data_IF_924096443692
#
_entry.id   IF_924096443692
#
_cell.length_a   1.000
_cell.length_b   1.000
_cell.length_c   1.000
_cell.angle_alpha   90.00
_cell.angle_beta   90.00
_cell.angle_gamma   90.00
#
_symmetry.space_group_name_H-M   'P 1'
#
loop_
_entity.id
_entity.type
_entity.pdbx_description
1 polymer ?
#
# COMPACT_ATOMS: atom_id res chain seq x y z
N UNK A 1 10.79 10.36 -38.32
CA UNK A 1 10.32 9.26 -39.57
C UNK A 1 10.65 7.72 -38.59
N UNK A 2 11.55 7.75 -37.68
CA UNK A 2 11.82 6.03 -37.31
C UNK A 2 11.19 5.83 -35.94
N UNK A 3 10.31 6.43 -35.44
CA UNK A 3 8.85 5.78 -34.98
C UNK A 3 7.50 5.88 -35.23
N UNK A 4 7.46 6.33 -36.37
CA UNK A 4 6.28 5.96 -37.36
C UNK A 4 6.45 4.47 -37.98
N UNK A 5 7.77 4.08 -38.69
CA UNK A 5 7.68 2.98 -39.39
C UNK A 5 7.30 2.23 -38.07
N UNK A 6 7.85 1.70 -36.86
CA UNK A 6 7.89 0.53 -35.58
C UNK A 6 6.20 0.70 -35.62
N UNK A 7 5.48 1.90 -35.61
CA UNK A 7 3.93 1.70 -34.89
C UNK A 7 3.46 1.14 -36.09
N UNK A 8 3.95 1.57 -37.29
CA UNK A 8 2.89 0.90 -38.68
C UNK A 8 3.35 -0.47 -38.31
N UNK A 9 4.55 -1.06 -38.68
CA UNK A 9 4.81 -2.67 -38.59
C UNK A 9 4.15 -3.00 -37.61
N UNK A 10 3.89 -2.81 -36.21
CA UNK A 10 3.17 -3.03 -34.92
C UNK A 10 1.80 -3.46 -35.31
N UNK A 11 1.34 -2.65 -36.06
CA UNK A 11 -0.06 -2.82 -36.35
C UNK A 11 -0.12 -3.52 -37.63
N UNK A 12 0.45 -3.68 -38.72
CA UNK A 12 0.73 -4.19 -39.30
C UNK A 12 0.65 -5.96 -38.85
N UNK A 13 1.61 -6.24 -37.90
CA UNK A 13 1.42 -7.80 -37.10
C UNK A 13 0.07 -7.70 -36.37
N UNK A 14 -0.44 -6.77 -35.88
CA UNK A 14 -1.54 -7.26 -35.12
C UNK A 14 -3.16 -7.43 -36.03
N UNK A 15 -2.67 -7.05 -37.26
CA UNK A 15 -3.88 -7.40 -38.60
C UNK A 15 -3.47 -9.01 -38.80
N UNK A 16 -2.77 -9.49 -38.98
CA UNK A 16 -2.18 -10.45 -39.21
C UNK A 16 -3.10 -11.79 -38.29
N UNK A 17 -2.69 -10.82 -36.73
CA UNK A 17 -3.60 -12.05 -36.00
C UNK A 17 -4.61 -11.33 -36.10
N UNK A 18 -5.41 -11.08 -36.69
CA UNK A 18 -6.76 -10.62 -36.62
C UNK A 18 -7.59 -11.61 -37.42
N UNK A 19 -6.69 -12.60 -38.38
CA UNK A 19 -7.32 -13.38 -39.33
C UNK A 19 -6.79 -14.96 -38.21
N UNK A 20 -6.61 -14.95 -37.27
CA UNK A 20 -7.31 -15.77 -36.30
C UNK A 20 -8.95 -16.05 -35.58
N UNK A 21 -9.25 -15.05 -36.10
CA UNK A 21 -11.13 -14.47 -36.01
C UNK A 21 -12.08 -15.63 -36.40
N UNK A 22 -11.30 -16.40 -37.54
CA UNK A 22 -12.59 -17.58 -38.16
C UNK A 22 -13.19 -18.57 -38.00
N UNK A 23 -12.78 -18.71 -36.49
CA UNK A 23 -13.12 -20.10 -35.87
C UNK A 23 -14.09 -19.77 -35.15
N UNK A 24 -15.10 -18.59 -34.54
CA UNK A 24 -16.11 -18.62 -33.15
C UNK A 24 -16.83 -17.62 -33.06
N UNK A 25 -17.93 -18.03 -34.36
CA UNK A 25 -19.32 -17.43 -33.88
C UNK A 25 -20.08 -18.04 -32.93
N UNK A 26 -20.66 -18.16 -31.93
CA UNK A 26 -21.54 -18.35 -31.57
C UNK A 26 -21.24 -17.81 -29.94
N UNK A 27 -22.04 -17.07 -29.36
CA UNK A 27 -22.19 -17.20 -27.90
C UNK A 27 -21.48 -17.45 -26.78
N UNK A 28 -20.92 -16.22 -25.47
CA UNK A 28 -20.19 -17.05 -24.45
C UNK A 28 -19.21 -17.64 -24.74
N UNK A 29 -18.23 -16.72 -25.29
CA UNK A 29 -16.86 -17.24 -25.46
C UNK A 29 -16.20 -16.58 -24.15
N UNK A 30 -15.75 -17.45 -23.37
CA UNK A 30 -14.68 -16.93 -22.05
C UNK A 30 -13.53 -17.03 -23.20
N UNK A 31 -12.57 -16.40 -22.93
CA UNK A 31 -11.19 -16.21 -23.45
C UNK A 31 -10.92 -16.94 -22.65
N UNK A 32 -9.93 -18.39 -23.29
CA UNK A 32 -8.99 -19.15 -22.91
C UNK A 32 -8.27 -19.11 -21.81
N UNK A 33 -7.80 -17.73 -21.66
CA UNK A 33 -6.87 -17.71 -20.51
C UNK A 33 -7.65 -16.98 -19.01
N UNK A 34 -9.05 -16.50 -19.23
CA UNK A 34 -9.37 -16.24 -18.26
C UNK A 34 -9.38 -17.77 -17.00
N UNK A 35 -9.63 -18.89 -17.68
CA UNK A 35 -9.45 -20.21 -16.62
C UNK A 35 -8.42 -20.04 -16.08
N UNK A 36 -7.16 -19.32 -15.73
CA UNK A 36 -6.18 -18.87 -15.01
C UNK A 36 -6.56 -18.60 -13.89
N UNK A 37 -7.79 -17.41 -13.98
CA UNK A 37 -7.87 -16.80 -12.28
C UNK A 37 -8.41 -17.90 -11.72
N UNK A 38 -9.11 -19.15 -11.82
CA UNK A 38 -9.53 -20.52 -11.14
C UNK A 38 -8.23 -20.48 -10.66
N UNK A 39 -7.19 -20.60 -11.19
CA UNK A 39 -6.28 -21.45 -10.78
C UNK A 39 -4.83 -21.00 -10.02
N UNK A 40 -4.84 -19.54 -9.65
CA UNK A 40 -4.05 -18.64 -9.24
C UNK A 40 -4.58 -18.18 -7.90
N UNK A 41 -3.93 -18.08 -6.51
CA UNK A 41 -4.04 -17.95 -5.19
C UNK A 41 -4.37 -16.32 -5.51
N UNK A 42 -5.90 -16.33 -4.97
CA UNK A 42 -6.34 -14.42 -4.68
C UNK A 42 -5.31 -13.94 -3.60
N UNK A 43 -4.63 -14.68 -2.71
CA UNK A 43 -3.63 -13.63 -1.91
C UNK A 43 -2.04 -13.50 -2.30
N UNK A 44 -1.89 -14.21 -3.40
CA UNK A 44 -0.49 -14.52 -4.09
C UNK A 44 -0.17 -12.66 -4.86
N UNK A 45 0.64 -12.96 -5.18
CA UNK A 45 1.68 -11.39 -5.75
C UNK A 45 2.34 -12.15 -6.84
N UNK A 46 1.85 -12.60 -8.06
CA UNK A 46 2.61 -13.53 -9.23
C UNK A 46 3.73 -12.18 -10.15
N UNK A 47 5.10 -12.72 -10.23
CA UNK A 47 5.86 -12.24 -11.34
C UNK A 47 5.46 -12.77 -12.75
N UNK A 48 5.65 -11.76 -13.86
CA UNK A 48 5.13 -12.16 -14.91
C UNK A 48 5.26 -13.52 -15.43
N UNK A 49 6.87 -13.99 -15.06
CA UNK A 49 6.82 -15.32 -15.53
C UNK A 49 6.32 -16.31 -15.13
N UNK A 50 6.17 -16.73 -13.60
CA UNK A 50 4.32 -17.14 -12.79
C UNK A 50 3.22 -17.23 -13.27
N UNK A 51 2.33 -15.80 -14.12
CA UNK A 51 1.54 -16.29 -14.75
C UNK A 51 1.79 -16.94 -16.05
N UNK A 52 2.91 -16.56 -16.81
CA UNK A 52 2.95 -17.29 -18.42
C UNK A 52 2.92 -18.52 -18.08
N UNK A 53 3.88 -19.12 -16.88
CA UNK A 53 3.69 -20.93 -16.27
C UNK A 53 2.49 -20.83 -16.08
N UNK A 54 1.71 -20.35 -15.56
CA UNK A 54 0.33 -20.63 -14.86
C UNK A 54 -0.47 -21.02 -16.34
N UNK A 55 -0.54 -19.76 -17.25
CA UNK A 55 -1.34 -20.34 -18.62
C UNK A 55 -0.43 -21.07 -19.71
N UNK A 56 0.79 -21.24 -19.55
CA UNK A 56 1.40 -22.78 -19.66
C UNK A 56 0.53 -24.34 -19.74
N UNK A 57 0.50 -24.55 -18.61
CA UNK A 57 -0.21 -25.46 -17.71
C UNK A 57 -1.81 -25.31 -18.49
N UNK A 58 -2.59 -24.42 -18.77
CA UNK A 58 -3.79 -24.31 -19.77
C UNK A 58 -3.23 -24.68 -20.91
N UNK A 59 -3.25 -23.79 -21.68
CA UNK A 59 -2.68 -23.89 -23.40
C UNK A 59 -1.24 -24.03 -23.06
N UNK A 60 -0.77 -25.26 -23.84
CA UNK A 60 0.75 -25.65 -24.33
C UNK A 60 0.80 -25.06 -25.83
N UNK A 61 2.21 -24.71 -26.33
CA UNK A 61 2.32 -24.78 -27.42
C UNK A 61 2.39 -23.51 -28.12
N UNK A 62 1.99 -22.97 -27.60
CA UNK A 62 1.74 -21.17 -28.15
C UNK A 62 3.08 -20.01 -27.94
N UNK A 63 2.65 -19.51 -28.73
CA UNK A 63 3.87 -18.28 -28.86
C UNK A 63 3.89 -17.26 -27.43
N UNK A 64 5.03 -16.94 -26.68
CA UNK A 64 5.15 -16.50 -26.23
C UNK A 64 4.78 -14.75 -26.11
N UNK A 65 4.91 -13.74 -27.33
CA UNK A 65 3.89 -12.97 -27.26
C UNK A 65 2.07 -13.70 -27.02
N UNK A 66 2.04 -14.85 -27.55
CA UNK A 66 0.43 -14.76 -27.24
C UNK A 66 -0.18 -14.84 -25.29
N UNK A 67 0.86 -15.25 -24.90
CA UNK A 67 1.04 -15.16 -23.31
C UNK A 67 1.16 -13.87 -22.79
N UNK A 68 2.13 -13.04 -23.25
CA UNK A 68 1.71 -11.93 -22.77
C UNK A 68 0.85 -10.76 -23.20
N UNK A 69 -0.04 -10.94 -24.44
CA UNK A 69 -1.04 -10.76 -24.77
C UNK A 69 -2.14 -11.32 -23.95
N UNK A 70 -2.33 -12.69 -23.32
CA UNK A 70 -3.12 -13.06 -22.44
C UNK A 70 -3.06 -12.17 -21.17
N UNK A 71 -2.07 -12.21 -20.45
CA UNK A 71 -1.40 -11.30 -19.00
C UNK A 71 -2.47 -9.60 -19.31
N UNK A 72 -1.64 -9.25 -20.88
CA UNK A 72 -2.40 -7.85 -21.13
C UNK A 72 -4.08 -8.08 -21.23
N UNK A 73 -4.88 -8.68 -21.41
CA UNK A 73 -6.29 -8.89 -21.07
C UNK A 73 -6.49 -9.16 -20.19
N UNK A 74 -5.99 -10.17 -19.12
CA UNK A 74 -6.62 -10.46 -17.96
C UNK A 74 -6.20 -8.60 -17.27
N UNK A 75 -5.71 -8.44 -17.30
CA UNK A 75 -5.38 -6.80 -16.73
C UNK A 75 -6.05 -5.93 -17.01
N UNK A 76 -6.63 -5.77 -18.64
CA UNK A 76 -7.36 -4.75 -18.96
C UNK A 76 -9.05 -5.00 -18.83
N UNK A 77 -9.12 -6.11 -18.93
CA UNK A 77 -10.79 -6.98 -18.60
C UNK A 77 -11.08 -6.96 -17.20
N UNK A 78 -10.21 -6.28 -16.35
CA UNK A 78 -10.22 -6.54 -14.81
C UNK A 78 -10.03 -7.78 -14.19
N UNK A 79 -9.32 -8.92 -14.23
CA UNK A 79 -9.65 -9.99 -13.79
C UNK A 79 -7.75 -10.38 -12.88
N UNK A 80 -6.73 -9.31 -13.49
CA UNK A 80 -5.90 -8.78 -13.04
C UNK A 80 -5.57 -7.44 -12.42
N UNK A 81 -4.84 -7.35 -11.66
CA UNK A 81 -4.54 -5.92 -10.73
C UNK A 81 -2.81 -5.73 -11.14
N UNK A 82 -2.44 -4.84 -11.94
CA UNK A 82 -0.76 -4.53 -11.96
C UNK A 82 -0.51 -3.84 -10.96
N UNK A 83 0.19 -4.27 -9.91
CA UNK A 83 0.45 -3.98 -8.70
C UNK A 83 2.38 -3.13 -9.00
N UNK A 84 3.19 -3.33 -9.86
CA UNK A 84 4.44 -2.66 -10.11
C UNK A 84 4.78 -3.48 -11.83
N UNK A 85 6.26 -3.13 -11.87
CA UNK A 85 6.99 -3.10 -13.54
C UNK A 85 6.42 -4.74 -13.47
N UNK A 86 6.89 -5.36 -12.22
CA UNK A 86 6.31 -7.39 -12.64
C UNK A 86 5.76 -7.74 -11.68
N UNK A 87 4.73 -7.57 -11.49
CA UNK A 87 3.95 -7.62 -10.15
C UNK A 87 2.08 -7.50 -10.37
N UNK A 88 1.42 -8.58 -10.15
CA UNK A 88 0.02 -9.19 -10.70
C UNK A 88 -0.72 -9.82 -9.02
N UNK A 89 -1.39 -9.26 -9.16
CA UNK A 89 -2.25 -10.16 -8.49
C UNK A 89 -3.66 -10.14 -8.48
N UNK A 90 -4.53 -11.14 -8.61
CA UNK A 90 -6.21 -11.70 -8.74
C UNK A 90 -6.68 -10.35 -8.46
N UNK A 91 -7.87 -9.83 -9.15
CA UNK A 91 -8.65 -8.65 -9.24
C UNK A 91 -9.84 -9.67 -8.29
N UNK A 92 -10.36 -8.72 -6.78
CA UNK A 92 -11.70 -9.66 -6.22
C UNK A 92 -12.38 -8.66 -6.37
N UNK A 93 -13.62 -9.16 -6.66
CA UNK A 93 -14.87 -8.51 -7.17
C UNK A 93 -15.59 -7.93 -5.86
N UNK A 94 -15.45 -8.66 -4.55
CA UNK A 94 -16.09 -7.87 -3.36
C UNK A 94 -15.46 -5.71 -3.61
N UNK A 95 -16.71 -5.12 -3.35
CA UNK A 95 -17.03 -3.92 -2.97
C UNK A 95 -16.24 -3.73 -1.99
N UNK A 96 -14.72 -2.90 -2.01
CA UNK A 96 -14.56 -2.46 -0.47
C UNK A 96 -14.75 -0.90 -0.26
N UNK A 97 -14.19 -0.52 0.67
CA UNK A 97 -14.80 0.98 1.56
C UNK A 97 -13.13 1.42 1.34
N UNK A 98 -13.10 3.11 0.85
CA UNK A 98 -12.30 3.39 0.74
C UNK A 98 -11.87 3.88 2.13
N UNK A 99 -10.88 3.68 3.13
CA UNK A 99 -10.23 4.07 4.58
C UNK A 99 -10.13 4.78 4.74
N UNK A 100 -11.01 6.20 6.04
CA UNK A 100 -10.91 7.08 6.41
C UNK A 100 -10.91 6.85 7.90
N UNK A 101 -9.34 7.00 8.66
CA UNK A 101 -9.35 7.05 9.90
C UNK A 101 -10.62 8.25 10.70
N UNK A 102 -10.42 7.82 11.78
CA UNK A 102 -11.92 8.46 12.96
C UNK A 102 -10.53 8.68 13.98
N UNK A 103 -9.91 10.03 13.95
CA UNK A 103 -9.53 10.60 14.89
C UNK A 103 -9.74 11.03 16.44
N UNK A 104 -8.99 10.63 17.56
CA UNK A 104 -9.68 10.73 18.85
C UNK A 104 -9.67 12.50 18.47
N UNK A 105 -10.38 13.16 19.60
CA UNK A 105 -10.75 14.75 20.34
C UNK A 105 -8.81 15.31 19.85
N UNK A 106 -8.14 14.54 20.96
CA UNK A 106 -6.88 15.10 20.74
C UNK A 106 -6.26 15.28 19.82
N UNK A 107 -6.17 13.96 18.50
CA UNK A 107 -5.60 14.37 17.57
C UNK A 107 -6.22 15.52 16.39
N UNK A 108 -7.57 15.40 16.25
CA UNK A 108 -8.55 16.47 16.03
C UNK A 108 -8.21 17.99 16.28
N UNK A 109 -7.30 18.12 18.09
CA UNK A 109 -7.29 19.14 18.15
C UNK A 109 -6.21 19.50 17.61
N UNK A 110 -4.98 18.51 17.44
CA UNK A 110 -3.74 18.73 17.19
C UNK A 110 -3.75 19.16 15.26
N UNK A 111 -4.24 18.46 14.71
CA UNK A 111 -4.64 18.73 13.36
C UNK A 111 -4.87 20.44 12.88
N UNK A 112 -6.00 20.71 13.62
CA UNK A 112 -6.56 21.67 13.76
C UNK A 112 -5.29 23.14 14.39
N UNK A 113 -4.78 23.03 15.32
CA UNK A 113 -4.10 23.93 15.85
C UNK A 113 -2.64 23.70 14.81
N UNK A 114 -2.30 23.27 14.01
CA UNK A 114 -0.82 22.72 13.33
C UNK A 114 -1.66 23.39 12.11
N UNK A 115 -2.74 23.02 11.32
CA UNK A 115 -3.02 23.57 9.78
C UNK A 115 -3.68 25.21 10.00
N UNK A 116 -4.31 25.70 11.40
CA UNK A 116 -4.50 27.03 11.51
C UNK A 116 -3.01 28.17 11.40
N UNK A 117 -1.92 27.67 12.24
CA UNK A 117 -0.80 28.03 12.31
C UNK A 117 0.17 27.93 11.01
N UNK A 118 0.08 26.86 10.35
CA UNK A 118 0.68 26.74 9.27
C UNK A 118 0.43 26.19 8.07
N UNK A 119 -0.79 26.32 7.48
CA UNK A 119 -1.37 25.95 6.64
C UNK A 119 -1.03 25.25 5.01
N UNK A 120 0.24 25.86 4.77
CA UNK A 120 0.97 25.52 3.53
C UNK A 120 1.99 24.47 4.10
N UNK A 121 2.30 23.77 5.43
CA UNK A 121 2.99 22.87 5.81
C UNK A 121 2.34 21.51 5.36
N UNK A 122 2.97 20.48 4.86
CA UNK A 122 3.04 19.09 4.80
C UNK A 122 2.94 18.44 6.19
N UNK A 123 1.84 17.59 6.41
CA UNK A 123 2.13 17.32 7.73
C UNK A 123 0.76 15.87 7.61
N UNK A 124 1.24 14.52 8.03
CA UNK A 124 0.23 13.44 8.21
C UNK A 124 0.34 13.34 10.16
N UNK A 125 -0.93 13.15 10.32
CA UNK A 125 -1.18 12.89 11.41
C UNK A 125 -1.55 11.16 11.32
N UNK A 126 -0.46 10.23 12.66
CA UNK A 126 -1.24 8.66 12.71
C UNK A 126 -1.09 8.64 14.10
N UNK A 127 -2.07 7.78 14.62
CA UNK A 127 -2.16 7.66 16.10
C UNK A 127 -2.36 6.28 16.17
N UNK A 128 -2.08 5.35 17.38
CA UNK A 128 -1.93 4.00 17.64
C UNK A 128 -3.54 3.27 17.62
N UNK A 129 -4.20 4.39 18.47
CA UNK A 129 -5.79 4.07 18.35
C UNK A 129 -6.27 3.33 16.93
N UNK A 130 -5.75 4.09 15.97
CA UNK A 130 -6.20 3.46 15.23
C UNK A 130 -6.04 2.21 13.94
N UNK A 131 -5.10 1.49 14.76
CA UNK A 131 -4.75 0.42 14.32
C UNK A 131 -5.78 -0.87 15.42
N UNK A 132 -6.55 -0.05 16.34
CA UNK A 132 -7.26 -1.23 16.88
C UNK A 132 -8.51 -1.57 16.06
N UNK A 133 -8.54 -0.91 15.09
CA UNK A 133 -9.68 -1.79 13.77
C UNK A 133 -9.04 -2.59 13.55
N UNK A 134 -7.81 -3.15 13.19
CA UNK A 134 -7.27 -4.19 12.63
C UNK A 134 -6.59 -5.33 13.84
N UNK A 135 -6.44 -5.09 14.96
CA UNK A 135 -5.52 -5.44 16.05
C UNK A 135 -7.01 -6.60 16.92
N UNK A 136 -6.21 -7.37 16.90
CA UNK A 136 -7.08 -8.81 18.02
C UNK A 136 -6.87 -8.12 19.42
N UNK A 137 -6.06 -7.71 19.85
CA UNK A 137 -5.77 -6.74 20.88
C UNK A 137 -5.49 -5.38 20.88
N UNK A 138 -7.13 -4.77 22.06
CA UNK A 138 -6.84 -3.26 21.76
C UNK A 138 -6.00 -2.47 22.41
N UNK A 139 -5.25 -1.64 21.75
CA UNK A 139 -4.37 -0.80 21.98
C UNK A 139 -4.89 0.89 23.27
N UNK A 140 -4.82 0.56 24.36
CA UNK A 140 -5.58 1.38 25.59
C UNK A 140 -4.72 2.57 25.74
N UNK A 141 -3.32 2.85 25.69
CA UNK A 141 -2.57 3.77 25.45
C UNK A 141 -2.36 4.30 24.46
N UNK A 142 -2.97 5.69 23.51
CA UNK A 142 -2.56 6.51 22.67
C UNK A 142 -1.69 7.16 22.57
N UNK A 143 -0.99 7.26 21.29
CA UNK A 143 0.12 7.65 21.15
C UNK A 143 -0.01 8.56 19.78
N UNK A 144 -0.04 9.71 19.55
CA UNK A 144 0.08 10.48 18.14
C UNK A 144 1.55 11.09 17.85
N UNK A 145 1.31 10.50 16.52
CA UNK A 145 2.80 10.79 15.58
C UNK A 145 2.08 11.66 14.54
N UNK A 146 3.18 12.76 14.61
CA UNK A 146 2.93 13.80 13.68
C UNK A 146 4.24 13.96 12.71
N UNK A 147 3.96 13.58 11.46
CA UNK A 147 5.07 13.48 11.00
C UNK A 147 4.83 15.01 9.52
N UNK A 148 6.27 15.66 9.57
CA UNK A 148 5.99 16.79 8.84
C UNK A 148 6.81 16.62 8.23
N UNK A 149 7.02 17.77 7.05
CA UNK A 149 7.91 18.09 5.80
C UNK A 149 9.09 18.48 6.99
N UNK A 150 10.16 17.64 6.50
CA UNK A 150 11.57 17.67 7.38
C UNK A 150 11.78 19.19 7.47
N UNK A 151 11.96 20.15 6.63
CA UNK A 151 12.25 21.89 7.35
C UNK A 151 11.48 22.63 7.91
N UNK A 152 9.93 21.45 8.19
CA UNK A 152 8.82 22.07 9.15
C UNK A 152 9.15 21.61 10.45
N UNK A 153 9.79 20.64 10.57
CA UNK A 153 9.23 19.87 11.85
C UNK A 153 9.25 20.48 12.89
N UNK A 154 10.51 21.11 13.00
CA UNK A 154 11.03 21.75 14.69
C UNK A 154 9.80 23.02 14.62
N UNK A 155 9.63 23.54 13.94
CA UNK A 155 8.72 24.64 14.42
C UNK A 155 7.31 24.28 14.36
N UNK A 156 6.74 23.15 14.10
CA UNK A 156 5.40 22.44 14.51
C UNK A 156 5.54 22.03 16.09
N UNK A 157 6.74 21.36 16.43
CA UNK A 157 7.38 20.62 17.76
C UNK A 157 7.40 22.28 18.87
N UNK A 158 8.33 23.27 18.51
CA UNK A 158 8.44 24.25 19.47
C UNK A 158 6.94 24.68 19.75
N UNK A 159 6.06 24.98 18.10
CA UNK A 159 4.59 25.77 18.57
C UNK A 159 3.66 24.52 19.32
N UNK A 160 3.69 23.39 19.42
CA UNK A 160 3.11 22.81 20.30
C UNK A 160 3.61 22.94 21.93
N UNK A 161 4.52 23.02 21.80
CA UNK A 161 5.26 23.13 23.23
C UNK A 161 4.80 24.32 23.97
N UNK A 162 4.66 25.58 23.04
CA UNK A 162 4.11 26.87 23.37
C UNK A 162 2.94 26.73 23.71
N UNK A 163 2.16 26.18 22.83
CA UNK A 163 0.92 25.60 22.89
C UNK A 163 0.36 24.90 24.53
N UNK A 164 1.34 24.86 25.16
CA UNK A 164 1.17 24.04 26.24
C UNK A 164 0.77 22.25 26.13
N UNK A 165 0.89 22.27 24.80
CA UNK A 165 0.37 20.19 25.09
C UNK A 165 2.06 19.80 26.00
N UNK A 166 1.09 18.96 26.80
CA UNK A 166 2.36 18.31 27.25
C UNK A 166 2.76 16.73 26.59
N UNK A 167 3.39 16.21 27.12
CA UNK A 167 4.22 14.91 26.49
C UNK A 167 4.81 15.07 25.25
N UNK A 168 5.36 16.18 24.43
CA UNK A 168 5.31 16.88 23.11
C UNK A 168 7.08 16.02 23.34
N UNK A 169 7.60 15.15 22.14
CA UNK A 169 8.90 14.72 22.24
C UNK A 169 9.31 14.96 20.41
N UNK A 170 10.44 15.26 20.13
CA UNK A 170 10.88 15.61 19.13
C UNK A 170 11.94 14.83 18.43
N UNK A 171 11.55 14.32 17.55
CA UNK A 171 12.62 12.72 17.20
C UNK A 171 13.07 12.13 18.40
N UNK A 172 12.21 11.54 19.25
CA UNK A 172 12.88 10.68 20.33
C UNK A 172 13.67 10.00 19.51
N UNK A 173 15.16 9.19 20.22
CA UNK A 173 15.33 7.53 20.31
C UNK A 173 14.58 6.67 20.87
N UNK A 174 14.54 5.61 20.19
CA UNK A 174 14.06 4.29 21.28
C UNK A 174 14.16 4.34 22.60
N UNK A 175 15.16 5.03 22.86
CA UNK A 175 15.50 4.97 24.47
C UNK A 175 15.00 5.51 25.13
N UNK A 176 14.18 6.99 24.36
CA UNK A 176 13.96 8.49 24.99
C UNK A 176 12.60 8.15 25.44
N UNK A 177 12.13 7.62 24.19
CA UNK A 177 10.66 6.89 23.94
C UNK A 177 9.95 6.47 24.69
N UNK A 178 11.23 5.10 25.20
CA UNK A 178 10.39 4.42 26.34
C UNK A 178 10.52 4.68 27.53
N UNK A 179 11.71 6.07 27.65
CA UNK A 179 11.77 5.85 29.28
C UNK A 179 10.59 7.32 29.41
N UNK A 180 10.57 8.29 28.34
CA UNK A 180 9.34 9.14 28.67
C UNK A 180 7.89 9.38 27.76
N UNK A 181 7.81 7.65 27.68
CA UNK A 181 6.41 7.64 27.31
C UNK A 181 5.38 7.66 28.26
N UNK A 182 4.40 8.70 28.00
CA UNK A 182 3.45 8.94 29.07
C UNK A 182 1.62 8.75 28.22
N UNK A 183 0.87 8.05 28.58
CA UNK A 183 -0.42 8.21 28.30
C UNK A 183 -0.68 10.08 27.15
N UNK A 184 -0.71 9.53 26.22
CA UNK A 184 -1.18 11.05 25.09
C UNK A 184 0.06 12.02 24.41
N UNK A 185 1.58 11.28 24.39
CA UNK A 185 2.46 11.38 24.30
C UNK A 185 2.13 11.86 22.84
N UNK A 186 2.73 13.13 22.26
CA UNK A 186 2.95 13.38 20.96
C UNK A 186 4.57 13.47 20.52
N UNK A 187 4.52 12.77 19.25
CA UNK A 187 5.54 13.10 18.84
C UNK A 187 6.10 13.20 17.55
N UNK A 188 6.61 14.49 17.06
CA UNK A 188 7.12 15.13 15.87
C UNK A 188 8.69 14.14 15.33
N UNK A 189 8.10 13.96 13.87
CA UNK A 189 9.19 13.41 13.20
C UNK A 189 9.59 14.22 11.90
N UNK A 190 9.75 13.58 10.74
CA UNK A 190 10.11 13.72 9.70
C UNK A 190 9.43 12.86 8.80
N UNK A 191 8.51 14.03 7.81
CA UNK A 191 7.74 13.06 6.80
C UNK A 191 8.95 12.02 5.68
N UNK A 192 8.82 11.04 5.72
CA UNK A 192 9.73 10.43 4.76
C UNK A 192 9.01 10.76 3.32
N UNK A 193 10.06 10.84 2.20
CA UNK A 193 9.98 11.62 0.89
C UNK A 193 8.87 10.32 0.47
N UNK A 194 8.09 10.82 -0.95
CA UNK A 194 6.74 9.37 -1.53
C UNK A 194 6.14 9.02 -0.74
N UNK A 195 5.86 9.34 1.03
CA UNK A 195 5.08 9.26 1.46
C UNK A 195 3.47 9.52 1.06
N UNK A 196 2.56 8.64 0.59
CA UNK A 196 1.15 8.76 0.52
C UNK A 196 0.17 9.87 1.31
N UNK A 197 0.21 10.90 0.25
CA UNK A 197 -0.90 12.10 1.16
C UNK A 197 -2.55 11.87 0.21
N UNK A 198 -3.15 12.65 1.19
CA UNK A 198 -4.54 12.68 0.88
C UNK A 198 -4.89 14.17 0.19
N UNK A 199 -5.54 13.90 -1.02
CA UNK A 199 -5.67 15.33 -1.88
C UNK A 199 -6.71 16.22 -1.07
N UNK A 200 -7.35 15.77 -0.66
CA UNK A 200 -8.25 16.53 0.11
C UNK A 200 -8.55 16.55 1.50
N UNK A 201 -7.87 16.14 2.50
CA UNK A 201 -7.58 15.92 3.29
C UNK A 201 -6.03 15.36 4.00
N UNK A 202 -4.86 16.19 3.17
CA UNK A 202 -3.98 15.84 3.56
C UNK A 202 -3.15 15.98 4.76
N UNK A 203 -3.79 15.98 5.90
CA UNK A 203 -3.42 15.77 7.42
C UNK A 203 -3.82 14.44 7.94
N UNK A 204 -4.86 13.87 7.22
CA UNK A 204 -5.27 12.20 7.06
C UNK A 204 -4.63 11.21 6.82
N UNK A 205 -4.22 10.48 7.54
CA UNK A 205 -3.13 9.17 6.82
C UNK A 205 -4.28 8.23 5.99
N UNK A 206 -3.44 8.05 4.78
CA UNK A 206 -3.85 7.30 4.59
C UNK A 206 -3.50 5.70 4.67
N UNK A 207 -4.01 4.65 4.51
CA UNK A 207 -4.07 3.25 4.49
C UNK A 207 -2.69 2.74 4.36
N UNK A 208 -1.81 2.81 3.05
CA UNK A 208 -1.41 2.61 2.16
C UNK A 208 0.04 2.37 3.34
N UNK A 209 -0.33 4.43 3.44
CA UNK A 209 1.45 4.99 4.69
C UNK A 209 1.11 4.05 5.97
N UNK A 210 -0.93 4.28 7.04
CA UNK A 210 -0.40 3.68 7.90
C UNK A 210 0.62 2.24 8.04
N UNK A 211 -0.06 1.03 6.97
CA UNK A 211 0.36 -0.11 6.70
C UNK A 211 1.92 0.05 6.69
N UNK A 212 2.57 0.37 5.86
CA UNK A 212 3.79 0.78 5.47
C UNK A 212 4.59 1.26 7.17
N UNK A 213 4.21 2.11 7.73
CA UNK A 213 5.21 2.90 8.82
C UNK A 213 4.63 1.77 9.91
N UNK A 214 3.49 1.37 10.07
CA UNK A 214 3.74 0.02 11.13
C UNK A 214 5.29 -0.87 11.19
N UNK A 215 5.62 -1.10 9.93
CA UNK A 215 6.38 -1.96 9.88
C UNK A 215 7.25 -1.43 9.36
N UNK A 216 7.65 -0.42 9.27
CA UNK A 216 9.25 0.51 8.97
C UNK A 216 9.65 1.15 9.94
N UNK A 217 8.47 1.65 11.00
CA UNK A 217 8.44 3.17 11.84
C UNK A 217 9.20 2.39 13.15
N UNK A 218 10.52 2.19 13.72
CA UNK A 218 11.39 1.80 15.07
C UNK A 218 10.19 2.20 16.42
N UNK A 219 9.88 3.55 16.29
CA UNK A 219 8.96 4.19 17.60
C UNK A 219 7.74 3.20 17.26
N UNK A 220 6.79 3.46 16.50
CA UNK A 220 5.23 3.10 16.01
C UNK A 220 5.38 1.61 16.09
N UNK A 221 6.75 1.11 15.69
CA UNK A 221 6.64 -0.51 15.94
C UNK A 221 7.08 -1.35 17.37
N UNK A 222 7.36 -0.34 18.52
CA UNK A 222 7.30 -0.46 19.97
C UNK A 222 5.94 -0.41 20.54
N UNK A 223 4.84 -0.01 19.60
CA UNK A 223 3.77 0.96 20.61
C UNK A 223 2.64 -0.76 20.32
N UNK A 224 2.52 -2.05 19.36
CA UNK A 224 2.18 -3.29 19.63
C UNK A 224 3.30 -4.32 19.28
N UNK A 225 2.42 -5.63 19.44
CA UNK A 225 2.94 -6.31 18.75
C UNK A 225 3.02 -6.72 17.67
N UNK A 226 4.34 -7.08 17.20
CA UNK A 226 4.47 -7.27 15.65
C UNK A 226 3.87 -9.08 15.44
N UNK A 227 3.77 -9.56 16.49
CA UNK A 227 3.17 -10.88 15.68
C UNK A 227 2.07 -10.56 15.64
N UNK A 228 0.71 -9.43 15.83
CA UNK A 228 -0.11 -9.13 14.67
C UNK A 228 -0.14 -8.82 13.33
N UNK A 229 0.76 -8.25 13.32
CA UNK A 229 1.05 -7.52 11.46
C UNK A 229 0.38 -8.30 10.47
N UNK A 230 0.24 -9.79 10.75
CA UNK A 230 0.32 -10.62 9.37
C UNK A 230 -1.79 -10.86 9.36
N UNK A 231 -2.34 -10.05 10.63
CA UNK A 231 -3.34 -10.16 10.71
C UNK A 231 -4.13 -9.06 10.88
N UNK A 232 -3.26 -8.09 10.92
CA UNK A 232 -3.05 -6.51 10.48
C UNK A 232 -3.81 -6.60 8.79
N UNK A 233 -2.66 -6.66 8.21
CA UNK A 233 -2.08 -6.98 6.73
C UNK A 233 -3.79 -7.70 5.76
N UNK A 234 -4.48 -8.94 6.63
CA UNK A 234 -5.26 -9.43 5.80
C UNK A 234 -6.85 -8.57 6.41
N UNK A 235 -6.81 -8.62 7.05
CA UNK A 235 -7.90 -7.37 7.82
C UNK A 235 -7.80 -5.85 7.23
N UNK A 236 -6.92 -5.98 6.89
CA UNK A 236 -6.88 -4.38 5.60
C UNK A 236 -7.07 -4.39 4.49
N UNK A 237 -6.73 -5.55 4.21
CA UNK A 237 -6.86 -6.15 2.41
C UNK A 237 -8.47 -6.17 2.71
N UNK A 238 -9.23 -7.17 3.26
CA UNK A 238 -10.55 -7.58 3.23
C UNK A 238 -11.26 -6.56 3.65
N UNK A 239 -10.80 -5.67 3.94
CA UNK A 239 -12.26 -4.39 4.14
C UNK A 239 -11.99 -2.85 3.22
N UNK A 240 -10.76 -3.15 3.06
CA UNK A 240 -10.52 -1.48 2.30
C UNK A 240 -10.05 -1.78 0.91
N UNK A 241 -9.97 -0.67 -0.02
CA UNK A 241 -9.46 -0.88 -1.22
C UNK A 241 -7.86 -0.28 -0.50
N UNK A 242 -6.76 -1.23 -1.54
CA UNK A 242 -5.23 -0.98 -1.16
C UNK A 242 -4.89 -0.20 -2.54
N UNK A 243 -4.54 0.81 -2.73
CA UNK A 243 -3.71 1.30 -4.25
C UNK A 243 -1.97 0.30 -3.73
N UNK A 244 -1.87 -0.97 -3.92
CA UNK A 244 -0.99 -1.53 -3.71
C UNK A 244 0.40 -1.09 -4.16
N UNK A 245 0.17 -0.16 -5.25
CA UNK A 245 1.14 0.02 -6.38
C UNK A 245 1.96 1.53 -5.70
N UNK A 246 1.24 2.09 -5.00
CA UNK A 246 1.46 3.37 -4.39
C UNK A 246 2.14 2.52 -2.82
N UNK A 247 1.63 1.82 -2.45
CA UNK A 247 2.40 1.24 -1.43
C UNK A 247 3.65 0.77 -1.35
N UNK A 248 3.60 -0.34 -2.10
CA UNK A 248 5.06 -0.77 -2.70
C UNK A 248 6.18 0.08 -2.98
N UNK A 249 5.63 1.40 -3.68
CA UNK A 249 6.65 2.34 -4.09
C UNK A 249 6.83 3.17 -3.27
N UNK A 250 6.18 3.60 -1.64
CA UNK A 250 6.85 3.96 -0.61
C UNK A 250 7.40 2.63 0.76
N UNK A 251 7.26 1.95 0.72
CA UNK A 251 7.73 0.32 1.02
C UNK A 251 9.06 0.28 0.79
N UNK A 252 9.09 0.65 -0.83
CA UNK A 252 10.59 0.39 -1.37
C UNK A 252 11.64 1.86 -0.57
N UNK A 253 11.16 2.92 -0.58
CA UNK A 253 11.27 4.23 0.27
C UNK A 253 11.99 3.77 1.41
N UNK A 254 11.10 3.25 1.99
CA UNK A 254 11.02 2.55 3.68
C UNK A 254 12.31 1.51 3.70
N UNK A 255 12.68 0.79 2.64
CA UNK A 255 13.54 -0.36 2.72
C UNK A 255 12.69 -1.33 3.42
N UNK A 256 11.64 -1.44 3.14
CA UNK A 256 10.33 -2.46 3.30
C UNK A 256 9.93 -3.43 2.39
N UNK A 257 9.97 -3.07 0.72
CA UNK A 257 9.12 -3.86 0.14
C UNK A 257 9.10 -4.93 0.56
N UNK A 258 10.22 -6.22 -0.06
CA UNK A 258 10.46 -7.25 0.38
C UNK A 258 9.60 -7.62 1.65
N UNK A 259 9.59 -7.27 2.76
CA UNK A 259 8.46 -8.27 3.95
C UNK A 259 6.99 -7.16 3.60
N UNK A 260 7.05 -6.37 3.18
CA UNK A 260 5.52 -6.30 2.62
C UNK A 260 4.62 -6.95 1.90
N UNK A 261 5.44 -7.13 0.49
CA UNK A 261 5.10 -8.56 -0.43
C UNK A 261 4.39 -9.64 0.78
N UNK A 262 5.18 -10.48 1.38
CA UNK A 262 5.53 -11.30 2.15
C UNK A 262 3.99 -11.06 3.34
N UNK A 263 3.37 -10.01 3.66
CA UNK A 263 2.51 -9.64 4.18
C UNK A 263 1.18 -9.91 3.13
N UNK A 264 1.22 -9.35 2.26
CA UNK A 264 0.36 -8.81 1.30
C UNK A 264 -0.39 -10.26 0.50
N UNK A 265 0.72 -11.61 0.49
CA UNK A 265 0.93 -12.68 0.11
C UNK A 265 0.39 -13.92 1.20
N UNK A 266 -0.45 -13.08 2.34
CA UNK A 266 -0.22 -13.86 3.90
C UNK A 266 0.83 -15.26 3.76
N UNK A 267 1.67 -14.61 3.81
CA UNK A 267 3.12 -15.72 4.44
C UNK A 267 3.54 -15.10 5.36
N UNK A 268 4.01 -16.36 6.57
CA UNK A 268 4.18 -15.80 7.94
C UNK A 268 5.76 -15.58 7.49
N UNK A 269 5.77 -14.12 8.27
CA UNK A 269 7.45 -13.35 7.93
C UNK A 269 7.67 -13.80 9.54
N UNK A 270 8.92 -15.17 8.82
CA UNK A 270 10.07 -15.10 10.36
C UNK A 270 10.75 -13.90 10.27
N UNK A 271 10.58 -13.35 11.65
CA UNK A 271 11.77 -12.01 11.89
C UNK A 271 12.75 -12.63 11.94
N UNK A 272 14.02 -12.58 10.94
CA UNK A 272 15.04 -13.26 11.00
C UNK A 272 15.78 -11.46 11.80
N UNK A 273 16.05 -11.55 13.13
CA UNK A 273 16.58 -10.58 14.02
C UNK A 273 17.00 -11.52 15.16
N UNK A 274 18.49 -11.82 15.01
CA UNK A 274 18.79 -12.19 16.34
C UNK A 274 19.92 -11.36 15.98
#
# INVERSE_FOLDING_TARGET
>A
MLLEEHYTEYRQKCIEFANVRDYCKGDDIMQWYEEVLDCIDDKKIYCHKELMDELRKLKTDLSESTYHWAISGLVRDGGLTRLGYDSYSLSSDIPKDEYMPVYSDTAERLIRLISEKYPYVQFTVFETVLMNEFLNHLIAQNTVFIQVEKESSIYVFRFLQDQGIQNVMYKPSKKDFNLYWAKDSVIVTDMISEAPIRLNKPHYIMLEKMLVDISADKLIATTFSKAELPDVYEQAQSRYLLDKVRMLRYARRRNRQDVLLKYLEGSKVEDATS
#
